data_IF_062850742606
#
_entry.id   IF_062850742606
#
_cell.length_a   1.000
_cell.length_b   1.000
_cell.length_c   1.000
_cell.angle_alpha   90.00
_cell.angle_beta   90.00
_cell.angle_gamma   90.00
#
_symmetry.space_group_name_H-M   'P 1'
#
loop_
_entity.id
_entity.type
_entity.pdbx_description
1 polymer ?
#
# COMPACT_ATOMS: atom_id res chain seq x y z
N UNK A 1 -11.94 -19.16 -20.07
CA UNK A 1 -12.79 -20.55 -20.65
C UNK A 1 -12.60 -20.51 -21.97
N UNK A 2 -13.85 -20.11 -22.39
CA UNK A 2 -13.62 -20.11 -23.82
C UNK A 2 -13.21 -19.83 -24.80
N UNK A 3 -12.21 -19.02 -24.89
CA UNK A 3 -11.27 -18.48 -25.43
C UNK A 3 -10.25 -19.07 -25.50
N UNK A 4 -10.15 -20.25 -24.52
CA UNK A 4 -9.18 -21.37 -24.28
C UNK A 4 -9.51 -22.63 -25.38
N UNK A 5 -11.10 -23.21 -24.72
CA UNK A 5 -11.20 -24.46 -25.28
C UNK A 5 -11.16 -24.29 -26.98
N UNK A 6 -11.82 -22.66 -27.33
CA UNK A 6 -12.43 -22.83 -28.76
C UNK A 6 -10.75 -22.32 -29.90
N UNK A 7 -9.75 -22.16 -28.94
CA UNK A 7 -8.57 -21.43 -30.09
C UNK A 7 -8.67 -22.73 -31.01
N UNK A 8 -8.30 -21.98 -32.44
CA UNK A 8 -8.12 -22.09 -33.18
C UNK A 8 -9.18 -23.38 -33.80
N UNK A 9 -10.26 -23.24 -33.25
CA UNK A 9 -11.16 -23.70 -33.67
C UNK A 9 -11.96 -22.71 -34.75
N UNK A 10 -12.98 -23.34 -35.86
CA UNK A 10 -13.99 -22.80 -36.85
C UNK A 10 -15.21 -23.07 -35.94
N UNK A 11 -16.21 -21.77 -36.31
CA UNK A 11 -17.30 -21.49 -35.56
C UNK A 11 -18.29 -22.63 -35.49
N UNK A 12 -18.23 -23.72 -36.62
CA UNK A 12 -19.07 -24.98 -36.60
C UNK A 12 -18.45 -26.30 -35.65
N UNK A 13 -16.97 -26.22 -35.49
CA UNK A 13 -16.03 -27.19 -34.42
C UNK A 13 -16.35 -26.52 -32.86
N UNK A 14 -16.66 -25.96 -32.43
CA UNK A 14 -16.98 -25.32 -31.38
C UNK A 14 -18.52 -26.02 -30.92
N UNK A 15 -18.26 -26.93 -30.31
CA UNK A 15 -19.22 -27.72 -29.34
C UNK A 15 -19.37 -27.12 -27.71
N UNK A 16 -18.71 -26.56 -27.14
CA UNK A 16 -19.34 -25.87 -25.95
C UNK A 16 -19.00 -24.11 -26.37
N UNK A 17 -20.15 -23.46 -26.24
CA UNK A 17 -20.47 -22.32 -25.49
C UNK A 17 -20.75 -21.72 -24.22
N UNK A 18 -20.71 -20.90 -24.10
CA UNK A 18 -20.71 -19.74 -22.72
C UNK A 18 -21.87 -20.20 -22.05
N UNK A 19 -23.15 -20.64 -22.26
CA UNK A 19 -24.50 -21.39 -21.76
C UNK A 19 -23.79 -22.77 -21.14
N UNK A 20 -22.82 -23.23 -21.67
CA UNK A 20 -22.78 -24.72 -20.83
C UNK A 20 -21.44 -24.67 -19.50
N UNK A 21 -20.66 -23.20 -19.76
CA UNK A 21 -19.77 -22.78 -19.14
C UNK A 21 -20.70 -22.04 -17.39
N UNK A 22 -21.41 -21.30 -17.84
CA UNK A 22 -22.53 -20.87 -16.57
C UNK A 22 -23.35 -21.55 -16.21
N UNK A 23 -23.47 -22.86 -16.32
CA UNK A 23 -24.34 -23.62 -16.17
C UNK A 23 -23.68 -24.95 -15.22
N UNK A 24 -22.13 -25.06 -15.70
CA UNK A 24 -21.06 -25.50 -14.31
C UNK A 24 -21.16 -24.86 -13.35
N UNK A 25 -20.89 -23.36 -13.51
CA UNK A 25 -20.54 -22.34 -12.20
C UNK A 25 -21.80 -22.62 -11.39
N UNK A 26 -22.83 -22.65 -12.00
CA UNK A 26 -23.97 -22.75 -11.02
C UNK A 26 -24.47 -24.11 -10.34
N UNK A 27 -23.84 -24.81 -10.95
CA UNK A 27 -23.94 -26.17 -10.07
C UNK A 27 -22.62 -26.72 -9.30
N UNK A 28 -21.67 -25.65 -9.48
CA UNK A 28 -20.48 -25.72 -8.41
C UNK A 28 -20.73 -24.82 -7.21
N UNK A 29 -21.48 -23.77 -7.50
CA UNK A 29 -21.99 -22.74 -6.16
C UNK A 29 -22.37 -23.53 -5.68
N UNK A 30 -24.21 -24.13 -6.05
CA UNK A 30 -24.93 -25.18 -5.56
C UNK A 30 -24.61 -25.92 -4.70
N UNK A 31 -23.72 -27.16 -4.94
CA UNK A 31 -23.43 -27.97 -4.70
C UNK A 31 -22.12 -27.64 -3.35
N UNK A 32 -21.74 -26.66 -3.43
CA UNK A 32 -20.74 -26.03 -2.07
C UNK A 32 -19.22 -26.86 -2.13
N UNK A 33 -19.33 -27.33 -3.70
CA UNK A 33 -18.03 -28.00 -3.83
C UNK A 33 -16.59 -27.14 -2.95
N UNK A 34 -17.00 -25.53 -3.10
CA UNK A 34 -15.69 -25.01 -2.04
C UNK A 34 -16.58 -24.36 -1.08
N UNK A 35 -15.31 -23.92 0.04
CA UNK A 35 -16.46 -23.29 1.08
C UNK A 35 -16.38 -22.06 1.35
N UNK A 36 -15.97 -21.17 0.04
CA UNK A 36 -15.62 -19.58 0.05
C UNK A 36 -15.27 -19.36 -1.16
N UNK A 37 -16.31 -19.20 -2.17
CA UNK A 37 -16.27 -18.16 -3.57
C UNK A 37 -15.83 -16.89 -3.41
N UNK A 38 -14.36 -16.93 -2.82
CA UNK A 38 -13.59 -15.41 -3.11
C UNK A 38 -12.61 -15.39 -3.88
N UNK A 39 -11.86 -14.21 -4.46
CA UNK A 39 -10.57 -14.08 -5.60
C UNK A 39 -9.53 -14.64 -5.04
N UNK A 40 -9.47 -14.97 -3.58
CA UNK A 40 -8.39 -15.82 -3.59
C UNK A 40 -8.52 -17.18 -3.67
N UNK A 41 -9.20 -17.63 -4.29
CA UNK A 41 -9.79 -19.46 -4.39
C UNK A 41 -9.39 -19.24 -5.57
N UNK A 42 -9.56 -17.98 -6.89
CA UNK A 42 -9.75 -18.34 -7.72
C UNK A 42 -9.43 -19.22 -8.99
N UNK A 43 -8.49 -19.39 -8.86
CA UNK A 43 -7.86 -21.09 -9.75
C UNK A 43 -8.40 -22.28 -9.03
N UNK A 44 -8.54 -22.12 -7.41
CA UNK A 44 -9.24 -23.82 -7.08
C UNK A 44 -10.92 -23.52 -7.95
N UNK A 45 -11.56 -22.32 -7.80
CA UNK A 45 -12.81 -21.86 -8.01
C UNK A 45 -12.88 -22.58 -9.67
N UNK A 46 -11.97 -22.60 -10.44
CA UNK A 46 -11.72 -22.21 -11.77
C UNK A 46 -11.25 -23.97 -12.23
N UNK A 47 -10.69 -24.51 -11.52
CA UNK A 47 -10.43 -26.23 -11.23
C UNK A 47 -11.64 -26.94 -10.86
N UNK A 48 -12.68 -26.72 -10.28
CA UNK A 48 -13.77 -27.09 -9.64
C UNK A 48 -15.08 -27.02 -10.81
N UNK A 49 -14.95 -25.77 -11.02
CA UNK A 49 -16.27 -26.05 -12.35
C UNK A 49 -15.02 -26.68 -13.82
N UNK A 50 -14.29 -26.51 -13.76
CA UNK A 50 -13.49 -27.29 -15.62
C UNK A 50 -13.45 -28.93 -14.99
N UNK A 51 -12.97 -29.68 -14.03
CA UNK A 51 -13.43 -31.08 -13.20
C UNK A 51 -14.98 -31.41 -13.24
N UNK A 52 -15.77 -30.55 -13.34
CA UNK A 52 -17.15 -30.61 -13.37
C UNK A 52 -17.55 -30.98 -14.49
N UNK A 53 -17.13 -30.21 -15.57
CA UNK A 53 -17.56 -29.85 -16.63
C UNK A 53 -16.73 -31.18 -17.49
N UNK A 54 -15.35 -31.49 -17.13
CA UNK A 54 -14.57 -32.67 -17.56
C UNK A 54 -15.67 -33.84 -17.59
N UNK A 55 -15.87 -34.12 -16.29
CA UNK A 55 -16.65 -35.33 -16.10
C UNK A 55 -18.03 -35.31 -16.79
N UNK A 56 -18.56 -34.37 -16.80
CA UNK A 56 -19.86 -34.00 -17.74
C UNK A 56 -19.68 -34.40 -19.14
N UNK A 57 -18.42 -33.71 -19.88
CA UNK A 57 -18.72 -34.33 -20.93
C UNK A 57 -17.82 -35.88 -21.30
N UNK A 58 -17.19 -36.50 -20.04
CA UNK A 58 -16.78 -38.27 -19.91
C UNK A 58 -18.34 -38.57 -20.19
N UNK A 59 -19.41 -37.75 -19.71
CA UNK A 59 -20.46 -39.27 -19.10
C UNK A 59 -21.63 -38.87 -20.42
N UNK A 60 -21.21 -37.76 -20.61
CA UNK A 60 -22.32 -37.32 -21.76
C UNK A 60 -23.44 -36.40 -21.18
N UNK A 61 -23.50 -35.78 -20.37
CA UNK A 61 -24.37 -35.10 -19.64
C UNK A 61 -24.44 -33.94 -19.03
N UNK A 62 -24.81 -33.36 -19.34
CA UNK A 62 -24.94 -31.91 -18.64
C UNK A 62 -26.02 -31.33 -18.16
N UNK A 63 -26.53 -31.35 -17.26
CA UNK A 63 -27.82 -30.96 -16.76
C UNK A 63 -28.25 -29.70 -16.79
N UNK A 64 -29.05 -29.21 -17.43
CA UNK A 64 -29.75 -27.40 -17.24
C UNK A 64 -29.81 -26.94 -15.76
N UNK A 65 -29.32 -26.06 -15.25
CA UNK A 65 -29.69 -25.40 -13.75
C UNK A 65 -30.60 -25.23 -14.00
N UNK A 66 -31.95 -24.98 -14.70
CA UNK A 66 -33.30 -24.46 -14.06
C UNK A 66 -34.31 -25.98 -14.05
N UNK A 67 -34.10 -26.90 -15.39
CA UNK A 67 -34.57 -27.75 -15.18
C UNK A 67 -33.29 -29.04 -15.56
N UNK A 68 -33.07 -29.37 -14.69
CA UNK A 68 -32.24 -30.83 -14.60
C UNK A 68 -32.47 -31.76 -15.22
N UNK A 69 -33.69 -32.25 -15.78
CA UNK A 69 -34.00 -33.45 -16.58
C UNK A 69 -33.45 -32.96 -18.34
N UNK A 70 -33.23 -31.67 -18.22
CA UNK A 70 -32.66 -31.87 -19.41
C UNK A 70 -31.61 -31.15 -19.81
N UNK A 71 -31.16 -32.61 -20.49
CA UNK A 71 -29.72 -32.81 -20.89
C UNK A 71 -29.12 -31.99 -22.13
N UNK A 72 -28.26 -30.72 -21.97
CA UNK A 72 -27.96 -29.96 -23.20
C UNK A 72 -27.04 -30.56 -24.01
N UNK A 73 -26.72 -31.69 -23.72
CA UNK A 73 -25.17 -32.23 -24.56
C UNK A 73 -26.22 -33.10 -25.41
N UNK A 74 -27.43 -33.65 -25.69
CA UNK A 74 -27.95 -34.64 -26.15
C UNK A 74 -27.73 -34.68 -27.92
N UNK A 75 -28.49 -33.65 -28.15
CA UNK A 75 -28.50 -33.11 -29.33
C UNK A 75 -26.69 -32.94 -30.53
N UNK A 76 -25.86 -32.67 -29.59
CA UNK A 76 -24.99 -32.15 -30.04
C UNK A 76 -23.01 -32.58 -29.56
N UNK A 77 -23.64 -33.02 -28.89
CA UNK A 77 -22.37 -34.08 -27.82
C UNK A 77 -22.47 -34.85 -27.75
N UNK A 78 -22.28 -35.98 -28.43
CA UNK A 78 -22.41 -37.52 -28.32
C UNK A 78 -21.26 -38.34 -29.40
N UNK A 79 -21.25 -39.44 -29.48
CA UNK A 79 -20.12 -40.29 -30.62
C UNK A 79 -19.01 -39.71 -30.53
N UNK A 80 -18.46 -39.30 -31.83
CA UNK A 80 -17.45 -38.61 -31.86
C UNK A 80 -17.35 -37.27 -31.48
N UNK A 81 -18.17 -37.09 -31.20
CA UNK A 81 -17.67 -35.50 -30.85
C UNK A 81 -17.55 -35.37 -29.81
N UNK A 82 -18.21 -35.71 -28.95
CA UNK A 82 -18.35 -36.23 -27.41
C UNK A 82 -16.54 -36.88 -26.80
N UNK A 83 -16.40 -37.63 -27.54
CA UNK A 83 -14.70 -38.36 -28.06
C UNK A 83 -13.69 -37.31 -27.92
N UNK A 84 -13.68 -36.38 -29.04
CA UNK A 84 -13.02 -35.49 -29.47
C UNK A 84 -12.98 -34.43 -28.59
N UNK A 85 -14.24 -33.89 -28.12
CA UNK A 85 -13.93 -32.78 -27.34
C UNK A 85 -13.76 -33.41 -25.61
N UNK A 86 -13.89 -34.55 -25.06
CA UNK A 86 -13.22 -35.19 -23.89
C UNK A 86 -11.89 -34.65 -24.22
N UNK A 87 -10.92 -35.76 -24.76
CA UNK A 87 -9.35 -35.74 -25.03
C UNK A 87 -8.64 -34.55 -25.48
N UNK A 88 -10.13 -33.58 -25.94
CA UNK A 88 -9.28 -31.83 -26.16
C UNK A 88 -9.18 -31.54 -25.04
N UNK A 89 -10.38 -31.59 -23.71
CA UNK A 89 -10.35 -30.66 -22.43
C UNK A 89 -9.80 -31.95 -21.51
N UNK A 90 -9.14 -32.78 -21.72
CA UNK A 90 -8.30 -33.79 -20.57
C UNK A 90 -6.35 -33.21 -20.95
N UNK A 91 -6.49 -32.97 -22.42
CA UNK A 91 -4.94 -32.60 -22.79
C UNK A 91 -5.09 -31.37 -22.18
N UNK A 92 -6.31 -30.45 -21.94
CA UNK A 92 -5.91 -29.76 -21.40
C UNK A 92 -5.37 -29.30 -19.80
N UNK A 93 -6.27 -30.39 -19.55
CA UNK A 93 -6.54 -30.97 -18.18
C UNK A 93 -5.16 -30.98 -17.40
N UNK A 94 -4.16 -31.88 -18.32
CA UNK A 94 -3.13 -32.52 -17.98
C UNK A 94 -1.92 -31.57 -18.26
N UNK A 95 -1.89 -30.56 -19.19
CA UNK A 95 -1.24 -29.15 -18.64
C UNK A 95 -0.84 -28.17 -17.72
N UNK A 96 -1.99 -28.29 -16.91
CA UNK A 96 -2.47 -27.76 -15.48
C UNK A 96 -2.24 -26.22 -15.99
N UNK A 97 -1.41 -25.48 -14.79
CA UNK A 97 -2.04 -24.02 -14.87
C UNK A 97 -1.08 -23.38 -16.52
N UNK A 98 -0.01 -24.12 -16.86
CA UNK A 98 0.60 -23.66 -18.09
C UNK A 98 -0.30 -23.39 -19.05
N UNK A 99 -1.21 -24.13 -19.55
CA UNK A 99 -2.34 -24.03 -20.45
C UNK A 99 -3.26 -22.44 -19.93
N UNK A 100 -3.07 -21.82 -19.36
CA UNK A 100 -4.10 -20.72 -18.93
C UNK A 100 -3.01 -19.31 -19.36
N UNK A 101 -1.51 -19.30 -19.15
CA UNK A 101 -0.81 -18.46 -19.67
C UNK A 101 -1.11 -17.82 -20.97
N UNK A 102 -1.61 -18.84 -22.01
CA UNK A 102 -1.92 -18.74 -23.13
C UNK A 102 -3.37 -17.74 -23.66
N UNK A 103 -3.87 -17.82 -22.41
CA UNK A 103 -4.93 -16.97 -22.41
C UNK A 103 -4.84 -15.35 -22.44
N UNK A 104 -5.32 -14.61 -23.02
CA UNK A 104 -5.71 -13.27 -23.12
C UNK A 104 -6.37 -12.77 -22.27
N UNK A 105 -7.33 -13.05 -21.57
CA UNK A 105 -8.08 -12.77 -20.19
C UNK A 105 -7.73 -13.09 -18.88
N UNK A 106 -6.69 -14.45 -18.76
CA UNK A 106 -6.82 -14.87 -17.42
C UNK A 106 -4.64 -14.88 -17.48
N UNK A 107 -4.04 -14.99 -18.88
CA UNK A 107 -3.13 -14.99 -18.77
C UNK A 107 -2.56 -13.78 -18.43
N UNK A 108 -2.75 -12.19 -18.61
CA UNK A 108 -2.22 -11.20 -17.69
C UNK A 108 -2.13 -11.41 -16.21
N UNK A 109 -3.63 -11.90 -15.95
CA UNK A 109 -3.32 -12.31 -14.53
C UNK A 109 -1.96 -12.78 -13.93
N UNK A 110 -2.26 -13.81 -14.59
CA UNK A 110 -1.08 -14.97 -14.08
C UNK A 110 0.35 -14.82 -14.95
N UNK A 111 0.74 -13.82 -16.00
CA UNK A 111 1.67 -13.19 -16.15
C UNK A 111 2.37 -12.50 -14.97
N UNK A 112 1.54 -11.83 -14.46
CA UNK A 112 1.89 -10.33 -13.03
C UNK A 112 2.71 -11.71 -11.81
N UNK A 113 2.26 -12.53 -11.75
CA UNK A 113 2.67 -13.72 -10.68
C UNK A 113 3.65 -14.10 -11.09
N UNK A 114 4.39 -14.69 -12.33
CA UNK A 114 5.31 -14.69 -12.74
C UNK A 114 6.62 -13.84 -12.79
N UNK A 115 6.64 -12.60 -13.24
CA UNK A 115 6.80 -11.50 -13.64
C UNK A 115 7.82 -11.27 -11.68
N UNK A 116 7.21 -11.47 -10.75
CA UNK A 116 7.49 -11.30 -9.63
C UNK A 116 8.32 -12.86 -9.10
N UNK A 117 8.37 -13.97 -9.73
CA UNK A 117 9.12 -15.19 -9.09
C UNK A 117 9.67 -16.03 -9.99
N UNK A 118 11.22 -15.82 -10.18
CA UNK A 118 12.01 -16.52 -10.68
C UNK A 118 11.66 -18.17 -10.56
N UNK A 119 11.87 -18.59 -12.20
CA UNK A 119 11.05 -19.58 -12.68
C UNK A 119 11.85 -20.82 -11.44
N UNK A 120 11.56 -21.62 -11.14
CA UNK A 120 11.68 -23.34 -10.51
C UNK A 120 10.26 -24.05 -11.07
N UNK A 121 10.78 -24.82 -11.83
CA UNK A 121 10.11 -25.72 -12.42
C UNK A 121 9.47 -26.71 -11.37
N UNK A 122 8.38 -26.85 -10.19
CA UNK A 122 7.71 -27.72 -10.07
C UNK A 122 6.22 -27.61 -10.02
N UNK A 123 5.66 -28.22 -10.50
CA UNK A 123 3.77 -28.60 -10.99
C UNK A 123 3.11 -28.70 -9.56
N UNK A 124 3.20 -28.31 -8.34
CA UNK A 124 2.53 -27.92 -7.32
C UNK A 124 1.90 -27.03 -7.06
N UNK A 125 0.66 -26.93 -7.11
CA UNK A 125 -0.70 -26.26 -6.92
C UNK A 125 -0.72 -24.95 -5.53
N UNK A 126 -0.18 -25.98 -4.44
CA UNK A 126 0.17 -25.16 -3.23
C UNK A 126 0.90 -23.81 -3.08
N UNK A 127 1.67 -23.61 -4.30
CA UNK A 127 3.11 -22.44 -4.18
C UNK A 127 2.74 -21.12 -4.73
N UNK A 128 1.63 -21.11 -5.64
CA UNK A 128 1.21 -20.31 -6.42
C UNK A 128 0.94 -18.67 -6.29
N UNK A 129 0.52 -18.72 -5.05
CA UNK A 129 0.62 -16.77 -4.65
C UNK A 129 1.81 -17.67 -3.15
N UNK A 130 3.01 -16.91 -3.30
CA UNK A 130 3.43 -16.44 -1.94
C UNK A 130 2.56 -15.66 -0.58
N UNK A 131 2.31 -15.86 0.48
CA UNK A 131 1.60 -15.07 1.16
C UNK A 131 2.08 -13.89 1.62
N UNK A 132 3.39 -13.63 1.10
CA UNK A 132 3.62 -12.31 1.12
C UNK A 132 3.38 -11.49 -0.13
N UNK A 133 2.93 -11.99 -1.01
CA UNK A 133 2.66 -11.09 -2.38
C UNK A 133 1.38 -10.56 -2.39
N UNK A 134 0.36 -11.61 -1.75
CA UNK A 134 -0.70 -11.31 -1.65
C UNK A 134 -0.91 -10.16 -0.54
N UNK A 135 -0.08 -10.63 0.71
CA UNK A 135 -0.61 -9.47 2.35
C UNK A 135 0.50 -8.61 1.48
N UNK A 136 1.79 -7.98 0.69
CA UNK A 136 1.96 -6.96 -0.50
C UNK A 136 0.74 -6.06 -1.03
N UNK A 137 -0.03 -6.45 -1.64
CA UNK A 137 -1.29 -5.98 -2.42
C UNK A 137 -2.05 -5.86 -1.39
N UNK A 138 -2.28 -6.67 -0.43
CA UNK A 138 -3.75 -6.59 0.28
C UNK A 138 -3.55 -4.64 1.20
N UNK A 139 -2.26 -4.82 1.75
CA UNK A 139 -1.70 -4.03 2.49
C UNK A 139 -2.00 -2.71 1.53
N UNK A 140 -1.45 -2.82 0.30
CA UNK A 140 -1.43 -1.00 -0.97
C UNK A 140 -2.65 -1.01 -0.64
N UNK A 141 -3.48 -2.12 -1.22
CA UNK A 141 -5.22 -1.80 -0.89
C UNK A 141 -5.66 -1.15 0.34
N UNK A 142 -5.55 -1.38 1.08
CA UNK A 142 -5.68 -0.80 2.59
C UNK A 142 -5.36 0.63 2.75
N UNK A 143 -4.12 0.79 2.64
CA UNK A 143 -3.00 1.56 2.40
C UNK A 143 -4.13 2.60 1.07
N UNK A 144 -4.17 2.07 0.55
CA UNK A 144 -4.86 3.42 -0.75
C UNK A 144 -5.98 3.98 -0.64
N UNK A 145 -7.05 2.94 -0.23
CA UNK A 145 -8.31 3.59 0.48
C UNK A 145 -8.77 3.78 1.88
N UNK A 146 -7.72 4.03 2.45
CA UNK A 146 -7.67 4.55 3.42
C UNK A 146 -7.64 6.26 3.55
N UNK A 147 -8.65 6.61 3.38
CA UNK A 147 -8.89 8.27 3.07
C UNK A 147 -9.98 8.29 3.91
N UNK A 148 -9.49 9.24 4.87
CA UNK A 148 -10.77 10.23 5.39
C UNK A 148 -10.75 11.39 4.66
N UNK A 149 -11.84 12.16 3.92
CA UNK A 149 -11.71 13.07 3.08
C UNK A 149 -12.11 14.40 4.14
N UNK A 150 -12.17 14.49 5.63
CA UNK A 150 -12.29 15.41 6.31
C UNK A 150 -11.23 15.62 7.21
N UNK A 151 -11.04 17.68 7.57
CA UNK A 151 -10.39 17.43 8.27
C UNK A 151 -11.31 18.16 9.79
N UNK A 152 -12.58 18.33 9.18
CA UNK A 152 -13.85 18.80 10.63
C UNK A 152 -13.61 17.75 11.61
N UNK A 153 -13.60 18.22 12.95
CA UNK A 153 -13.81 17.09 13.77
C UNK A 153 -15.76 16.21 14.36
N UNK A 154 -16.49 16.71 13.87
CA UNK A 154 -17.56 16.38 14.06
C UNK A 154 -17.73 15.53 13.26
N UNK A 155 -17.02 15.52 12.10
CA UNK A 155 -17.28 14.31 11.19
C UNK A 155 -16.25 12.71 11.38
N UNK A 156 -15.18 13.39 12.08
CA UNK A 156 -13.91 12.61 12.92
C UNK A 156 -14.70 11.78 13.46
N UNK A 157 -15.60 12.29 14.38
CA UNK A 157 -16.13 11.89 15.23
C UNK A 157 -17.30 10.87 15.08
N UNK A 158 -18.23 11.25 14.17
CA UNK A 158 -19.37 10.70 13.41
C UNK A 158 -18.58 9.55 12.68
N UNK A 159 -17.65 9.35 12.28
CA UNK A 159 -16.69 8.57 11.67
C UNK A 159 -16.47 7.11 12.61
N UNK A 160 -15.76 7.37 14.43
CA UNK A 160 -15.30 6.32 14.67
C UNK A 160 -16.94 6.08 15.34
N UNK A 161 -17.58 6.48 15.69
CA UNK A 161 -18.63 6.00 16.00
C UNK A 161 -19.39 4.65 15.16
N UNK A 162 -19.27 5.29 14.05
CA UNK A 162 -19.81 4.12 12.57
C UNK A 162 -18.71 3.15 12.76
N UNK A 163 -17.75 3.21 13.08
CA UNK A 163 -16.41 1.90 12.98
C UNK A 163 -16.81 1.26 14.44
N UNK A 164 -17.13 2.06 15.49
CA UNK A 164 -17.32 1.29 17.20
C UNK A 164 -18.82 0.34 16.55
N UNK A 165 -19.99 1.21 15.72
CA UNK A 165 -20.96 0.50 15.66
C UNK A 165 -20.62 -1.25 15.23
N UNK A 166 -19.51 -1.05 13.93
CA UNK A 166 -19.59 -2.18 13.18
C UNK A 166 -18.59 -3.19 13.72
N UNK A 167 -17.62 -2.82 14.74
CA UNK A 167 -16.51 -4.10 15.50
C UNK A 167 -17.88 -5.07 15.86
N UNK A 168 -19.08 -4.93 16.60
CA UNK A 168 -19.82 -6.10 16.50
C UNK A 168 -20.34 -6.65 15.64
N UNK A 169 -19.94 -6.66 14.67
CA UNK A 169 -20.47 -7.25 13.02
C UNK A 169 -19.30 -9.13 12.60
N UNK A 170 -19.73 -9.51 11.94
CA UNK A 170 -19.02 -10.71 11.22
C UNK A 170 -18.31 -10.35 10.24
N UNK A 171 -17.05 -9.36 10.83
CA UNK A 171 -16.61 -8.62 10.01
C UNK A 171 -15.23 -9.93 9.54
N UNK A 172 -14.59 -9.87 8.43
CA UNK A 172 -13.37 -10.35 7.61
C UNK A 172 -12.42 -9.82 8.53
N UNK A 173 -11.23 -10.57 8.23
CA UNK A 173 -9.79 -10.28 8.92
C UNK A 173 -9.28 -8.79 8.30
N UNK A 174 -9.83 -9.00 6.81
CA UNK A 174 -9.34 -7.48 5.93
C UNK A 174 -10.13 -6.53 6.45
N UNK A 175 -11.48 -6.77 6.23
CA UNK A 175 -12.51 -5.75 6.85
C UNK A 175 -11.95 -5.26 8.47
N UNK A 176 -11.81 -6.19 9.14
CA UNK A 176 -11.50 -5.56 10.45
C UNK A 176 -10.03 -4.73 10.84
N UNK A 177 -9.03 -5.28 9.62
CA UNK A 177 -7.63 -4.38 9.47
C UNK A 177 -7.76 -3.28 8.99
N UNK A 178 -8.66 -2.95 7.80
CA UNK A 178 -8.98 -1.79 7.16
C UNK A 178 -9.76 -1.16 7.99
N UNK A 179 -10.85 -1.25 8.96
CA UNK A 179 -11.37 -0.18 9.96
C UNK A 179 -10.46 0.03 11.35
N UNK A 180 -9.38 -0.68 11.74
CA UNK A 180 -8.09 -0.15 12.68
C UNK A 180 -7.57 0.62 11.84
N UNK A 181 -7.24 0.20 10.68
CA UNK A 181 -6.29 1.74 9.68
C UNK A 181 -7.02 2.90 9.69
N UNK A 182 -8.42 2.95 9.16
CA UNK A 182 -8.87 3.83 9.08
C UNK A 182 -9.03 4.48 10.47
N UNK A 183 -9.21 3.90 11.66
CA UNK A 183 -9.31 4.29 13.03
C UNK A 183 -8.17 4.88 13.55
N UNK A 184 -6.75 4.19 13.35
CA UNK A 184 -5.61 4.76 13.13
C UNK A 184 -5.41 6.74 12.91
N UNK A 185 -5.66 6.21 11.77
CA UNK A 185 -5.54 7.55 10.65
C UNK A 185 -6.57 8.67 11.46
N UNK A 186 -7.82 8.46 11.63
CA UNK A 186 -8.72 9.07 12.23
C UNK A 186 -8.13 9.93 13.50
N UNK A 187 -7.10 9.05 14.52
CA UNK A 187 -7.16 9.27 15.78
C UNK A 187 -5.50 10.22 15.32
N UNK A 188 -5.01 9.63 14.43
CA UNK A 188 -4.02 11.02 13.98
C UNK A 188 -4.23 12.45 13.74
N UNK A 189 -5.07 11.78 12.75
CA UNK A 189 -5.86 13.55 12.41
C UNK A 189 -6.37 14.22 13.48
N UNK A 190 -6.97 13.49 14.50
CA UNK A 190 -7.71 14.40 15.63
C UNK A 190 -6.99 14.77 16.16
N UNK A 191 -5.68 14.23 16.32
CA UNK A 191 -4.58 14.84 17.32
C UNK A 191 -4.17 15.76 17.03
N UNK A 192 -3.68 15.99 15.62
CA UNK A 192 -2.99 17.37 15.37
C UNK A 192 -4.19 18.62 15.10
N UNK A 193 -5.22 18.12 14.66
CA UNK A 193 -6.07 19.49 14.88
C UNK A 193 -6.79 19.82 15.83
N UNK A 194 -6.70 19.11 17.01
CA UNK A 194 -6.82 19.35 18.17
C UNK A 194 -5.81 20.36 18.64
N UNK A 195 -4.42 19.61 18.57
CA UNK A 195 -3.46 20.35 18.95
C UNK A 195 -3.41 21.84 18.03
N UNK A 196 -3.73 21.97 16.91
CA UNK A 196 -3.28 23.30 15.84
C UNK A 196 -4.60 24.16 16.39
N UNK A 197 -5.98 24.13 16.96
CA UNK A 197 -6.85 24.47 17.70
C UNK A 197 -6.18 25.27 18.94
N UNK A 198 -5.73 24.76 19.85
CA UNK A 198 -5.43 24.95 21.72
C UNK A 198 -4.17 25.31 21.74
N UNK A 199 -2.66 24.86 21.03
CA UNK A 199 -1.62 25.05 21.19
C UNK A 199 -1.23 26.47 21.46
N UNK A 200 -2.13 27.69 20.67
CA UNK A 200 -2.25 28.88 20.81
C UNK A 200 -2.72 29.84 22.02
N UNK A 201 -3.41 28.93 22.64
CA UNK A 201 -4.22 29.26 23.95
C UNK A 201 -3.66 29.47 25.16
N UNK A 202 -4.23 30.58 25.63
CA UNK A 202 -4.01 30.99 27.17
C UNK A 202 -4.11 29.76 28.24
N UNK A 203 -2.75 29.29 28.48
CA UNK A 203 -2.79 27.86 29.75
C UNK A 203 -4.00 27.91 30.60
N UNK A 204 -4.85 26.85 30.18
CA UNK A 204 -5.58 26.52 31.45
C UNK A 204 -5.13 24.72 31.55
N UNK A 205 -5.84 24.77 32.61
CA UNK A 205 -5.87 22.93 32.79
C UNK A 205 -6.78 22.33 32.07
N UNK A 206 -7.61 22.50 31.07
CA UNK A 206 -8.19 21.84 29.96
C UNK A 206 -7.60 22.08 28.48
N UNK A 207 -6.42 22.78 28.60
CA UNK A 207 -5.71 22.92 27.52
C UNK A 207 -4.61 21.30 27.60
N UNK A 208 -3.77 21.64 28.66
CA UNK A 208 -2.88 20.74 29.13
C UNK A 208 -3.68 19.32 29.09
N UNK A 209 -4.60 19.43 29.41
CA UNK A 209 -5.86 17.84 29.25
C UNK A 209 -6.06 17.24 27.91
N UNK A 210 -6.13 18.12 26.84
CA UNK A 210 -6.62 17.95 25.59
C UNK A 210 -5.30 17.25 24.75
N UNK A 211 -3.89 18.26 25.42
CA UNK A 211 -2.81 17.80 24.66
C UNK A 211 -2.42 16.30 25.47
N UNK A 212 -2.56 16.38 26.36
CA UNK A 212 -2.06 15.09 26.90
C UNK A 212 -2.91 13.78 26.03
N UNK A 213 -4.37 13.97 25.92
CA UNK A 213 -5.42 13.00 24.94
C UNK A 213 -5.08 13.20 24.10
N UNK A 214 -3.93 13.84 23.36
CA UNK A 214 -3.78 13.52 22.08
C UNK A 214 -2.33 12.94 21.64
N UNK A 215 -1.24 12.54 22.63
CA UNK A 215 -0.49 12.00 23.26
C UNK A 215 -1.28 10.57 23.05
N UNK A 216 -2.04 9.64 23.93
CA UNK A 216 -2.64 9.04 23.98
C UNK A 216 -3.37 8.43 22.77
N UNK A 217 -4.16 9.07 21.91
CA UNK A 217 -4.86 8.68 20.72
C UNK A 217 -3.70 8.88 19.73
N UNK A 218 -2.37 9.11 19.31
CA UNK A 218 -1.35 8.96 19.05
C UNK A 218 -0.62 7.17 19.01
N UNK A 219 -0.33 7.55 20.24
CA UNK A 219 0.19 6.18 21.03
C UNK A 219 -1.27 4.99 20.24
N UNK A 220 -2.58 5.03 20.84
CA UNK A 220 -3.58 4.17 20.50
C UNK A 220 -3.72 3.57 18.94
N UNK A 221 -3.17 4.94 18.45
CA UNK A 221 -3.37 4.53 16.67
C UNK A 221 -2.09 3.64 16.12
N UNK A 222 -1.21 4.14 16.79
CA UNK A 222 0.10 2.97 16.57
C UNK A 222 -0.26 1.58 17.12
N UNK A 223 -0.48 1.44 17.94
CA UNK A 223 -0.82 0.05 18.46
C UNK A 223 -1.64 -0.87 17.64
N UNK A 224 -2.65 -0.41 16.82
CA UNK A 224 -3.16 -1.09 15.60
C UNK A 224 -2.44 -0.95 14.11
N UNK A 225 -1.47 -0.18 14.35
CA UNK A 225 -1.18 0.54 12.80
C UNK A 225 -0.11 -0.31 12.59
N UNK A 226 0.69 0.30 11.32
CA UNK A 226 1.94 -0.36 10.96
C UNK A 226 3.26 0.89 11.21
N UNK A 227 4.49 0.21 10.96
CA UNK A 227 5.72 1.11 11.57
C UNK A 227 5.38 1.82 11.84
N UNK A 228 5.31 2.77 10.53
CA UNK A 228 5.30 3.75 10.11
C UNK A 228 4.62 4.89 10.82
N UNK A 229 3.24 4.33 11.61
CA UNK A 229 2.62 4.94 12.21
C UNK A 229 3.32 5.58 13.82
N UNK A 230 4.51 4.99 14.45
CA UNK A 230 5.48 5.88 15.01
C UNK A 230 5.54 6.87 14.90
N UNK A 231 5.85 7.01 13.36
CA UNK A 231 6.72 8.66 13.44
C UNK A 231 5.60 9.75 13.16
N UNK A 232 4.38 9.84 13.49
CA UNK A 232 2.90 10.58 13.94
C UNK A 232 3.42 10.88 15.41
N UNK A 233 3.45 9.75 15.99
CA UNK A 233 4.60 10.59 17.26
C UNK A 233 5.42 11.41 17.96
N UNK A 234 6.61 10.63 16.79
CA UNK A 234 7.56 11.27 16.93
C UNK A 234 7.56 13.03 16.54
N UNK A 235 6.50 13.52 15.08
CA UNK A 235 6.21 14.44 14.65
C UNK A 235 5.78 15.30 15.81
N UNK A 236 4.88 14.48 16.70
CA UNK A 236 3.73 15.75 17.10
C UNK A 236 4.62 15.61 18.97
N UNK A 237 6.09 14.87 19.19
CA UNK A 237 6.90 15.53 20.17
C UNK A 237 7.79 16.25 19.99
N UNK A 238 8.18 16.58 18.50
CA UNK A 238 8.91 17.71 17.73
C UNK A 238 7.61 18.63 18.02
N UNK A 239 6.75 18.77 17.32
CA UNK A 239 5.72 19.88 17.19
C UNK A 239 5.83 20.97 18.76
N UNK A 240 5.69 20.00 19.70
CA UNK A 240 5.88 19.95 21.06
C UNK A 240 6.91 20.34 21.82
N UNK A 241 7.97 20.52 21.22
CA UNK A 241 9.39 20.51 21.56
C UNK A 241 9.95 19.68 22.76
N UNK A 242 9.46 18.58 22.43
CA UNK A 242 10.00 17.22 23.23
C UNK A 242 11.05 16.35 22.38
N UNK A 243 12.10 17.00 22.33
CA UNK A 243 12.93 16.17 21.03
C UNK A 243 13.44 15.42 21.71
N UNK A 244 13.76 14.92 23.06
CA UNK A 244 14.54 13.55 23.63
C UNK A 244 13.35 12.32 23.43
N UNK A 245 12.01 12.81 23.61
CA UNK A 245 11.01 11.25 23.30
C UNK A 245 10.97 11.33 21.67
N UNK A 246 10.98 12.24 20.91
CA UNK A 246 10.94 12.12 19.68
C UNK A 246 12.17 11.33 19.19
N UNK A 247 13.34 11.54 19.59
CA UNK A 247 14.33 10.73 19.00
C UNK A 247 14.20 9.56 19.65
N UNK A 248 13.66 9.22 20.82
CA UNK A 248 13.92 7.49 21.48
C UNK A 248 12.38 6.77 20.99
N UNK A 249 11.53 7.62 20.10
CA UNK A 249 10.45 7.04 18.69
C UNK A 249 10.84 7.06 17.74
N UNK A 250 12.11 7.71 17.18
CA UNK A 250 12.58 7.74 16.19
C UNK A 250 13.65 6.96 15.87
N UNK A 251 14.56 6.05 16.61
CA UNK A 251 15.64 5.12 17.33
C UNK A 251 14.75 3.65 17.26
N UNK A 252 13.85 3.46 17.82
CA UNK A 252 13.13 2.51 17.86
C UNK A 252 12.66 2.30 15.87
N UNK A 253 11.43 3.06 15.75
CA UNK A 253 10.93 3.06 14.25
C UNK A 253 12.21 2.76 12.94
N UNK A 254 12.99 3.14 13.33
CA UNK A 254 14.84 3.04 12.06
C UNK A 254 15.11 1.31 12.66
N UNK A 255 14.98 1.10 13.68
CA UNK A 255 15.28 -0.48 14.05
C UNK A 255 14.17 -1.61 12.88
N UNK A 256 12.99 -0.93 13.40
CA UNK A 256 12.07 -1.86 12.32
C UNK A 256 12.05 -1.96 11.70
N UNK A 257 12.22 -0.26 11.02
CA UNK A 257 12.08 0.12 9.38
C UNK A 257 13.42 -0.78 8.56
N UNK A 258 14.82 -0.89 9.48
CA UNK A 258 15.72 -1.38 9.08
C UNK A 258 15.60 -3.24 8.55
N UNK A 259 14.51 -3.59 9.19
CA UNK A 259 14.00 -4.91 9.14
C UNK A 259 14.19 -5.93 7.58
N UNK A 260 15.00 -6.57 7.40
CA UNK A 260 14.84 -7.01 6.00
C UNK A 260 13.55 -7.80 5.47
N UNK A 261 12.90 -8.25 6.13
CA UNK A 261 11.51 -8.95 5.79
C UNK A 261 10.10 -7.94 6.08
N UNK A 262 10.49 -6.84 6.02
CA UNK A 262 9.82 -5.41 5.77
C UNK A 262 9.29 -5.13 4.27
N UNK A 263 7.76 -5.12 4.57
CA UNK A 263 7.09 -4.91 3.48
C UNK A 263 7.20 -3.25 3.07
N UNK A 264 7.34 -2.65 2.18
CA UNK A 264 7.64 -1.64 1.59
C UNK A 264 7.05 -0.75 0.07
N UNK A 265 5.45 -0.90 0.64
CA UNK A 265 4.68 -0.92 -0.70
C UNK A 265 5.03 -2.15 -1.86
N UNK A 266 5.42 -2.38 -2.83
CA UNK A 266 5.42 -3.65 -3.56
C UNK A 266 6.73 -4.28 -3.16
N UNK A 267 7.37 -3.87 -2.72
CA UNK A 267 8.58 -4.40 -2.48
C UNK A 267 9.43 -5.44 -0.84
N UNK A 268 9.13 -6.56 -1.07
CA UNK A 268 9.54 -7.67 0.15
C UNK A 268 10.27 -8.47 -0.44
N UNK A 269 11.39 -8.91 0.47
CA UNK A 269 11.70 -10.19 0.51
C UNK A 269 11.36 -11.48 1.04
N UNK A 270 10.40 -12.24 -0.14
CA UNK A 270 9.58 -13.03 0.00
C UNK A 270 10.06 -14.46 0.93
N UNK A 271 11.38 -14.59 1.05
CA UNK A 271 11.95 -15.72 1.85
C UNK A 271 11.87 -15.31 3.59
N UNK A 272 12.44 -14.47 3.61
CA UNK A 272 12.64 -13.32 4.36
C UNK A 272 11.01 -13.20 5.55
N UNK A 273 10.16 -12.72 4.77
CA UNK A 273 9.15 -11.99 4.74
C UNK A 273 8.38 -13.94 5.53
N UNK A 274 8.51 -14.36 4.60
CA UNK A 274 7.56 -15.96 5.47
C UNK A 274 8.51 -16.46 6.51
N UNK A 275 9.48 -16.31 6.82
CA UNK A 275 10.08 -16.77 7.85
C UNK A 275 9.81 -16.28 8.78
N UNK A 276 9.80 -15.03 9.05
CA UNK A 276 9.58 -14.16 9.94
C UNK A 276 7.90 -13.35 10.64
N UNK A 277 6.99 -14.12 9.29
CA UNK A 277 5.70 -13.88 9.59
C UNK A 277 4.13 -14.52 8.84
N UNK A 278 5.07 -15.50 7.74
CA UNK A 278 4.23 -16.25 7.41
C UNK A 278 3.27 -17.11 8.67
N UNK A 279 1.99 -17.34 7.89
CA UNK A 279 0.93 -18.19 8.70
C UNK A 279 0.31 -17.16 10.09
N UNK A 280 1.13 -15.64 10.17
CA UNK A 280 0.28 -15.02 11.15
C UNK A 280 -0.74 -14.25 10.49
N UNK A 281 -1.42 -13.78 11.73
CA UNK A 281 -2.79 -13.09 11.84
C UNK A 281 -1.89 -11.57 10.55
N UNK A 282 -3.16 -11.21 9.95
CA UNK A 282 -2.83 -9.79 9.15
C UNK A 282 -2.67 -8.25 9.72
N UNK A 283 -3.44 -8.36 11.32
CA UNK A 283 -2.80 -7.72 12.30
C UNK A 283 -1.29 -7.40 12.98
N UNK A 284 -0.98 -8.81 13.01
CA UNK A 284 0.74 -9.02 13.68
C UNK A 284 1.35 -8.83 12.22
N UNK A 285 1.11 -9.10 11.04
CA UNK A 285 2.07 -8.83 9.77
C UNK A 285 1.85 -7.32 9.63
N UNK A 286 0.77 -6.66 9.75
CA UNK A 286 0.54 -5.26 9.27
C UNK A 286 2.01 -4.41 10.32
N UNK A 287 1.56 -4.96 12.02
CA UNK A 287 2.20 -4.68 12.56
C UNK A 287 3.68 -4.38 13.10
N UNK A 288 4.03 -5.34 12.53
CA UNK A 288 5.66 -5.66 12.56
C UNK A 288 5.89 -6.24 11.22
N UNK A 289 5.39 -6.16 10.31
CA UNK A 289 6.38 -6.31 8.79
C UNK A 289 5.86 -5.68 7.95
N UNK A 290 5.34 -4.17 8.46
CA UNK A 290 4.19 -3.10 7.08
C UNK A 290 5.24 -2.03 7.50
N UNK A 291 5.72 -0.98 6.63
CA UNK A 291 5.45 0.50 6.50
C UNK A 291 5.02 0.71 5.43
N UNK A 292 4.07 1.86 6.30
CA UNK A 292 2.99 2.75 4.36
C UNK A 292 3.89 4.16 4.52
N UNK A 293 3.81 4.74 3.41
CA UNK A 293 4.18 6.00 2.96
C UNK A 293 3.43 6.81 4.04
N UNK A 294 4.07 7.69 4.74
CA UNK A 294 3.48 9.06 5.68
C UNK A 294 2.80 9.64 4.66
N UNK A 295 1.36 10.13 5.58
CA UNK A 295 0.03 10.62 4.64
C UNK A 295 0.57 11.91 5.43
N UNK A 296 0.52 13.47 5.30
CA UNK A 296 0.39 14.68 5.59
C UNK A 296 -1.40 15.49 4.81
N UNK A 297 -2.14 15.31 5.74
CA UNK A 297 -3.05 16.18 4.95
C UNK A 297 -2.88 18.10 4.44
N UNK A 298 -3.66 18.30 3.32
CA UNK A 298 -3.29 19.79 3.50
C UNK A 298 -3.61 20.73 4.34
N UNK A 299 -4.74 20.49 4.88
CA UNK A 299 -5.63 21.52 5.99
C UNK A 299 -4.89 21.04 7.20
N UNK A 300 -4.14 20.14 7.71
CA UNK A 300 -3.83 19.89 8.92
C UNK A 300 -2.26 19.95 9.06
N UNK A 301 -2.03 21.26 9.96
CA UNK A 301 -0.33 21.47 10.47
C UNK A 301 0.63 20.57 11.09
N UNK A 302 1.49 19.42 10.27
CA UNK A 302 1.92 18.31 11.35
C UNK A 302 2.93 18.98 11.71
N UNK A 303 3.85 19.80 10.66
CA UNK A 303 5.05 20.05 10.95
C UNK A 303 4.94 21.39 9.99
N UNK A 304 6.01 22.34 10.63
CA UNK A 304 5.87 23.86 10.38
C UNK A 304 6.86 23.93 8.95
N UNK A 305 7.85 23.25 9.00
CA UNK A 305 8.89 23.13 8.09
C UNK A 305 8.39 22.29 6.87
N UNK A 306 7.34 21.69 6.54
CA UNK A 306 6.72 21.04 5.22
C UNK A 306 5.45 21.81 4.95
N UNK A 307 4.98 23.03 5.52
CA UNK A 307 3.78 23.71 5.78
C UNK A 307 3.95 23.76 3.79
N UNK A 308 4.84 24.57 3.53
CA UNK A 308 4.94 25.29 2.09
C UNK A 308 4.16 24.17 1.03
N UNK A 309 4.89 23.06 1.03
CA UNK A 309 4.98 21.84 0.36
C UNK A 309 3.37 20.92 0.85
N UNK A 310 2.68 21.11 1.74
CA UNK A 310 1.41 20.54 1.58
C UNK A 310 0.87 21.45 1.22
N UNK A 311 0.25 22.47 1.80
CA UNK A 311 -0.56 23.58 0.75
C UNK A 311 -0.25 23.88 -0.67
N UNK A 312 0.92 23.62 -1.45
CA UNK A 312 1.11 23.46 -2.91
C UNK A 312 0.57 22.25 -3.32
N UNK A 313 0.57 21.45 -2.75
CA UNK A 313 -0.05 20.09 -3.33
C UNK A 313 -1.52 19.82 -3.72
N UNK A 314 -1.22 19.83 -5.07
CA UNK A 314 -2.85 19.62 -5.78
C UNK A 314 -3.82 18.55 -5.07
N UNK A 315 -3.05 17.81 -4.61
CA UNK A 315 -3.71 16.67 -3.85
C UNK A 315 -3.88 16.94 -2.65
N UNK A 316 -5.24 16.21 -1.83
CA UNK A 316 -5.64 16.58 -0.37
C UNK A 316 -4.68 16.07 0.33
N UNK A 317 -3.69 15.37 -0.30
CA UNK A 317 -2.67 15.01 0.82
C UNK A 317 -1.14 14.97 -0.14
N UNK A 318 -0.37 14.91 0.93
CA UNK A 318 1.81 14.44 0.60
C UNK A 318 1.64 13.33 0.81
N UNK A 319 2.35 12.80 0.20
CA UNK A 319 3.07 11.28 1.00
C UNK A 319 4.19 11.03 1.12
N UNK A 320 5.02 11.09 2.04
CA UNK A 320 6.40 11.15 1.89
C UNK A 320 7.09 9.57 2.85
N UNK A 321 8.24 9.03 2.09
CA UNK A 321 8.46 7.48 2.31
C UNK A 321 8.74 7.82 3.96
N UNK A 322 8.61 6.63 4.96
CA UNK A 322 8.93 6.88 6.70
C UNK A 322 10.52 6.63 6.89
N UNK A 323 11.13 6.41 5.71
CA UNK A 323 12.73 6.78 5.93
C UNK A 323 12.80 8.23 5.66
N UNK A 324 12.50 8.62 5.04
CA UNK A 324 12.74 10.33 4.80
C UNK A 324 12.28 11.11 5.58
N UNK A 325 10.93 10.79 6.04
CA UNK A 325 10.48 11.44 7.66
C UNK A 325 11.28 11.22 8.43
N UNK A 326 11.79 9.88 8.91
CA UNK A 326 12.75 9.24 10.12
C UNK A 326 13.95 10.09 9.98
N UNK A 327 14.57 10.26 9.64
CA UNK A 327 15.76 11.21 8.58
C UNK A 327 15.53 12.83 9.35
N UNK A 328 14.38 13.66 8.70
CA UNK A 328 13.97 15.05 8.59
C UNK A 328 13.46 15.24 10.02
N UNK A 329 13.11 14.45 10.94
CA UNK A 329 13.07 14.75 12.21
C UNK A 329 14.03 14.62 13.11
N UNK A 330 14.87 13.53 13.04
CA UNK A 330 16.37 13.37 13.64
C UNK A 330 17.24 14.61 13.73
N UNK A 331 17.22 15.13 11.97
CA UNK A 331 18.08 16.38 11.92
C UNK A 331 17.42 17.31 12.35
N UNK A 332 16.16 17.58 12.73
CA UNK A 332 15.50 18.53 13.24
C UNK A 332 15.46 18.73 14.88
N UNK A 333 15.19 17.43 15.44
CA UNK A 333 15.45 17.08 17.08
C UNK A 333 16.77 17.44 17.64
N UNK A 334 17.83 16.85 16.38
CA UNK A 334 19.15 17.15 17.43
C UNK A 334 20.05 18.29 16.56
N UNK A 335 19.68 19.05 15.56
CA UNK A 335 20.42 20.25 15.69
C UNK A 335 21.21 21.35 16.20
N UNK A 336 20.77 21.59 17.53
CA UNK A 336 21.10 22.35 18.84
C UNK A 336 21.10 21.73 19.75
N UNK A 337 21.26 20.65 19.80
CA UNK A 337 21.70 19.46 20.92
C UNK A 337 22.93 18.70 20.62
N UNK A 338 22.85 17.88 19.21
CA UNK A 338 24.09 16.90 18.62
C UNK A 338 24.51 17.07 17.67
N UNK A 339 25.36 18.53 17.06
CA UNK A 339 25.44 18.60 15.63
C UNK A 339 26.09 17.18 15.24
N UNK A 340 26.80 16.45 15.85
CA UNK A 340 27.63 15.01 14.85
C UNK A 340 26.23 14.39 14.46
N UNK A 341 25.17 14.48 15.52
CA UNK A 341 24.12 13.41 14.91
C UNK A 341 23.64 13.85 13.63
N UNK A 342 23.64 15.58 13.96
CA UNK A 342 22.99 16.11 12.72
C UNK A 342 23.47 15.69 11.18
N UNK A 343 24.89 15.58 11.60
CA UNK A 343 25.72 15.69 9.98
C UNK A 343 25.16 14.26 9.95
N UNK A 344 25.54 13.51 11.11
CA UNK A 344 25.69 12.31 10.49
C UNK A 344 24.23 11.56 9.79
N UNK A 345 22.76 11.97 10.78
CA UNK A 345 21.67 11.87 9.81
C UNK A 345 21.10 12.68 8.63
N UNK A 346 22.14 13.93 8.51
CA UNK A 346 22.02 14.30 7.29
C UNK A 346 22.45 13.65 5.42
N UNK A 347 24.19 13.16 6.18
CA UNK A 347 24.75 12.41 5.25
C UNK A 347 24.16 11.01 5.36
N UNK A 348 23.53 10.54 6.32
CA UNK A 348 22.30 8.97 5.55
C UNK A 348 21.37 9.66 4.89
N UNK A 349 20.27 10.81 5.20
CA UNK A 349 19.47 11.20 4.26
C UNK A 349 19.90 11.53 2.93
N UNK A 350 20.79 12.17 2.63
CA UNK A 350 21.89 12.26 1.31
C UNK A 350 21.70 10.95 0.31
N UNK A 351 22.30 10.06 1.30
CA UNK A 351 23.03 8.72 1.04
C UNK A 351 21.66 7.89 0.24
N UNK A 352 20.68 8.01 1.15
CA UNK A 352 18.87 7.58 0.42
C UNK A 352 18.03 7.74 -0.82
N UNK A 353 18.77 9.80 -0.49
CA UNK A 353 18.52 10.07 -1.77
C UNK A 353 18.92 9.87 -2.83
N UNK A 354 20.25 10.01 -3.05
CA UNK A 354 20.82 9.53 -4.47
C UNK A 354 20.86 8.24 -4.68
N UNK A 355 21.14 6.96 -3.73
CA UNK A 355 21.21 5.55 -4.07
C UNK A 355 20.30 4.73 -3.66
N UNK A 356 19.06 4.69 -3.50
CA UNK A 356 18.01 3.96 -3.39
C UNK A 356 17.74 3.58 -4.89
N UNK A 357 17.63 2.35 -4.96
CA UNK A 357 17.01 1.68 -6.23
C UNK A 357 15.90 1.80 -6.22
N UNK A 358 15.05 2.38 -5.17
CA UNK A 358 13.70 2.21 -5.41
C UNK A 358 12.85 1.43 -4.40
N UNK A 359 14.05 0.95 -3.14
CA UNK A 359 13.54 -0.24 -2.42
C UNK A 359 12.74 0.23 -1.06
N UNK A 360 13.48 1.00 -0.43
CA UNK A 360 12.63 2.37 0.35
C UNK A 360 12.03 3.61 0.29
N UNK A 361 12.73 3.96 -1.09
CA UNK A 361 11.99 5.19 -1.61
C UNK A 361 11.29 4.85 -2.95
N UNK A 362 10.30 4.25 -2.97
CA UNK A 362 9.91 3.99 -4.33
C UNK A 362 9.64 4.97 -5.37
N UNK A 363 9.72 4.76 -6.81
CA UNK A 363 10.51 6.05 -7.68
C UNK A 363 9.87 6.61 -7.87
N UNK A 364 8.11 6.93 -7.54
CA UNK A 364 7.48 8.00 -7.94
C UNK A 364 7.61 8.73 -7.12
N UNK A 365 8.54 8.91 -5.66
CA UNK A 365 8.95 10.00 -4.71
C UNK A 365 9.81 10.76 -4.80
N UNK A 366 10.90 10.46 -5.83
CA UNK A 366 11.87 11.58 -5.78
C UNK A 366 11.72 12.60 -5.87
N UNK A 367 10.43 13.69 -6.01
CA UNK A 367 10.24 15.07 -6.13
C UNK A 367 10.21 15.64 -4.84
N UNK A 368 9.47 14.71 -3.61
CA UNK A 368 9.41 14.80 -2.14
C UNK A 368 10.55 14.96 -1.22
N UNK A 369 11.60 13.32 -1.72
CA UNK A 369 12.24 12.90 -1.04
C UNK A 369 13.88 14.17 -1.30
N UNK A 370 13.86 14.57 -2.66
CA UNK A 370 15.02 15.69 -2.99
C UNK A 370 14.76 17.13 -2.17
N UNK A 371 13.09 17.12 -1.86
CA UNK A 371 12.67 18.39 -1.55
C UNK A 371 13.23 18.61 0.06
N UNK A 372 12.87 17.34 0.94
CA UNK A 372 12.91 17.07 2.22
C UNK A 372 14.55 17.85 2.57
N UNK A 373 15.50 16.28 1.31
CA UNK A 373 16.76 17.18 1.50
C UNK A 373 17.08 18.57 1.63
N UNK A 374 16.76 18.78 0.41
CA UNK A 374 16.49 20.39 0.40
C UNK A 374 16.13 20.84 1.81
N UNK A 375 15.47 21.08 2.25
CA UNK A 375 14.81 21.65 3.69
C UNK A 375 15.82 21.14 4.82
N UNK A 376 16.49 20.17 5.15
CA UNK A 376 17.04 19.84 5.68
C UNK A 376 18.53 21.06 5.65
N UNK A 377 19.44 20.50 4.45
CA UNK A 377 20.13 21.32 3.95
C UNK A 377 20.23 22.88 4.29
N UNK A 378 18.53 23.37 3.71
CA UNK A 378 18.36 25.24 4.24
C UNK A 378 18.68 25.22 5.66
N UNK A 379 17.33 24.59 6.28
CA UNK A 379 17.79 24.77 8.16
C UNK A 379 19.06 24.79 8.45
N UNK A 380 20.32 23.66 8.08
CA UNK A 380 21.49 23.47 8.03
C UNK A 380 22.64 24.57 7.74
N UNK A 381 21.97 25.63 7.02
CA UNK A 381 23.03 26.93 6.42
C UNK A 381 23.82 26.57 5.60
N UNK A 382 23.20 25.04 4.60
CA UNK A 382 23.92 24.79 3.22
C UNK A 382 23.24 25.27 2.12
N UNK A 383 23.40 26.55 1.57
CA UNK A 383 22.26 27.01 0.67
C UNK A 383 22.33 26.47 -0.66
N UNK A 384 23.57 26.18 -0.94
CA UNK A 384 23.94 26.06 -2.63
C UNK A 384 23.58 24.38 -2.49
N UNK A 385 24.12 23.54 -1.67
CA UNK A 385 23.49 22.73 -1.57
C UNK A 385 21.90 22.23 -1.59
N UNK A 386 20.99 22.98 -0.76
CA UNK A 386 19.67 23.43 -0.61
C UNK A 386 19.30 23.78 -2.18
N UNK A 387 19.92 24.48 -3.00
CA UNK A 387 19.34 25.25 -4.43
C UNK A 387 19.32 23.71 -4.99
N UNK A 388 20.82 23.04 -5.05
CA UNK A 388 21.13 21.34 -5.98
C UNK A 388 19.94 20.86 -6.11
N UNK A 389 19.40 20.42 -4.59
CA UNK A 389 18.19 19.73 -4.03
C UNK A 389 17.03 20.07 -4.55
N UNK A 390 16.67 21.35 -4.54
CA UNK A 390 15.39 21.62 -5.06
C UNK A 390 15.58 21.36 -6.18
N UNK A 391 16.59 21.74 -6.92
CA UNK A 391 16.81 21.40 -8.62
C UNK A 391 16.36 20.35 -9.03
N UNK A 392 16.75 19.23 -8.29
CA UNK A 392 16.97 17.82 -8.40
C UNK A 392 15.28 17.37 -8.40
N UNK A 393 14.75 18.12 -7.02
CA UNK A 393 13.29 17.78 -6.72
C UNK A 393 12.36 17.89 -8.29
N UNK A 394 12.70 18.77 -9.26
CA UNK A 394 12.02 19.68 -10.14
C UNK A 394 12.31 18.99 -11.25
N UNK A 395 13.24 17.76 -11.00
CA UNK A 395 13.94 17.31 -11.87
C UNK A 395 12.50 15.95 -12.36
N UNK A 396 12.66 15.45 -10.90
CA UNK A 396 11.75 13.81 -10.60
C UNK A 396 10.09 14.36 -11.15
N UNK A 397 9.65 12.90 -11.19
CA UNK A 397 8.50 12.48 -11.41
C UNK A 397 7.68 13.25 -10.63
N UNK A 398 6.42 14.21 -10.38
CA UNK A 398 5.30 14.85 -10.17
C UNK A 398 4.40 14.39 -9.04
N UNK A 399 4.80 13.44 -8.21
CA UNK A 399 3.96 13.01 -7.64
C UNK A 399 3.38 13.07 -6.57
N UNK A 400 3.92 14.35 -5.64
CA UNK A 400 3.08 14.85 -4.85
C UNK A 400 2.78 16.41 -5.22
N UNK A 401 3.57 16.97 -6.56
CA UNK A 401 2.99 18.46 -7.48
C UNK A 401 3.22 19.29 -6.63
N UNK A 402 4.60 19.21 -5.66
CA UNK A 402 5.04 20.11 -5.02
C UNK A 402 5.87 21.44 -5.77
N UNK A 403 5.98 21.60 -7.04
CA UNK A 403 7.19 22.65 -7.59
C UNK A 403 6.48 24.06 -7.69
N UNK A 404 5.33 24.46 -7.27
CA UNK A 404 5.21 25.72 -6.48
C UNK A 404 5.76 26.03 -5.32
N UNK A 405 5.52 25.47 -4.45
CA UNK A 405 6.49 25.01 -3.37
C UNK A 405 8.14 25.22 -3.44
N UNK A 406 8.81 24.42 -4.10
CA UNK A 406 10.12 24.11 -4.57
C UNK A 406 10.50 25.16 -5.61
N UNK A 407 9.60 25.93 -6.20
CA UNK A 407 10.48 27.61 -6.56
C UNK A 407 9.53 28.62 -6.09
N UNK A 408 9.21 28.52 -5.20
CA UNK A 408 9.67 29.25 -4.08
C UNK A 408 10.34 29.37 -2.97
N UNK A 409 11.26 28.28 -2.47
CA UNK A 409 12.30 27.88 -1.66
C UNK A 409 13.64 28.05 -2.34
N UNK A 410 13.74 28.27 -3.83
CA UNK A 410 14.55 28.49 -4.60
C UNK A 410 14.57 30.03 -4.78
N UNK A 411 13.65 30.61 -4.91
CA UNK A 411 13.64 32.24 -5.50
C UNK A 411 14.24 33.15 -3.80
N UNK A 412 13.54 32.34 -2.93
CA UNK A 412 14.26 32.71 -1.42
C UNK A 412 15.55 32.82 -1.76
N UNK A 413 16.42 31.59 -1.54
CA UNK A 413 17.45 31.25 -1.67
C UNK A 413 18.56 32.26 -2.04
N UNK A 414 17.91 32.00 -3.81
CA UNK A 414 18.79 33.32 -4.59
C UNK A 414 18.49 34.58 -4.45
N UNK A 415 17.61 35.20 -3.61
CA UNK A 415 17.57 36.57 -3.27
C UNK A 415 18.30 37.00 -1.82
N UNK A 416 18.45 35.92 -0.88
CA UNK A 416 19.75 35.70 0.04
C UNK A 416 20.47 36.04 -0.69
N UNK A 417 21.11 35.29 -1.21
CA UNK A 417 22.69 34.72 -1.74
C UNK A 417 22.46 36.32 -2.41
N UNK A 418 21.85 36.99 -3.06
CA UNK A 418 22.68 38.27 -3.99
C UNK A 418 22.28 39.49 -2.72
N UNK A 419 21.34 39.10 -1.97
CA UNK A 419 21.82 40.46 -0.73
C UNK A 419 22.82 40.25 -0.09
N UNK A 420 23.19 39.31 0.29
CA UNK A 420 24.68 39.15 1.10
C UNK A 420 25.94 39.72 0.06
N UNK A 421 25.89 39.14 -1.40
CA UNK A 421 26.80 39.43 -1.89
C UNK A 421 27.07 41.62 -2.09
N UNK A 422 25.96 41.99 -2.52
CA UNK A 422 25.18 43.33 -2.11
C UNK A 422 26.17 44.05 -1.34
N UNK A 423 25.72 43.37 0.03
CA UNK A 423 26.52 44.02 1.54
C UNK A 423 27.76 43.95 1.70
N UNK A 424 28.40 42.56 0.96
CA UNK A 424 29.87 42.46 1.33
C UNK A 424 30.84 43.15 0.20
N UNK A 425 29.78 43.57 -0.62
CA UNK A 425 30.87 44.38 -2.14
C UNK A 425 30.24 46.01 -1.45
N UNK A 426 30.09 46.39 -0.44
CA UNK A 426 29.43 48.02 -0.12
C UNK A 426 30.58 48.38 0.96
N UNK A 427 31.22 47.22 1.47
CA UNK A 427 32.20 46.86 2.78
C UNK A 427 33.69 47.08 1.64
#
# INVERSE_FOLDING_TARGET
>A
MKEIFNKGLRDEDKLLCSYHLKTAVFWAIQQNMLLHWCPQNLLVGFWACFKLLLKWVYEGVCPNFFIPQNNMFLSSIHGKAQRSLFMRLYRFYEKGIASLYHSSSIGSYLLFDLCVSRPSVNTDVRFLIREAVYDGELFRDISTYDSIHTSDLQDCMRYLQKVEQLVGSNLTEYQTLSLQRHKATTFQCIAFILHNKYANRCVNKQVYTVLKKCVYMLKFAASFGCISDMLYIAMYYYKTLRYREALSVIEKTKVKLAQPFLIVRENVDLERYTEAVGGRSLCTKMKHAVAMDIRLKTEICYINELMLEQQSSRHSRMNIPPVIVSQMLEILCCKYIDPMRTKRALDELQFLVLNDPGKFIGVSYGDISWEILGICQQILLKPRAALYSYQQSLRQRLQNNIQSATRQRINYLTNITYAFQNLAAGL
#
